data_IF_983615392303
#
_entry.id   IF_983615392303
#
_cell.length_a   1.000
_cell.length_b   1.000
_cell.length_c   1.000
_cell.angle_alpha   90.00
_cell.angle_beta   90.00
_cell.angle_gamma   90.00
#
_symmetry.space_group_name_H-M   'P 1'
#
loop_
_entity.id
_entity.type
_entity.pdbx_description
1 polymer ?
#
# COMPACT_ATOMS: atom_id res chain seq x y z
N UNK A 1 -32.64 3.79 -29.07
CA UNK A 1 -33.40 3.96 -27.10
C UNK A 1 -33.06 3.23 -26.78
N UNK A 2 -32.42 1.58 -26.83
CA UNK A 2 -31.58 0.30 -26.02
C UNK A 2 -30.47 0.91 -25.31
N UNK A 3 -29.82 1.48 -26.56
CA UNK A 3 -28.18 1.79 -25.76
C UNK A 3 -27.92 3.07 -25.16
N UNK A 4 -29.04 3.78 -25.13
CA UNK A 4 -29.15 5.19 -24.84
C UNK A 4 -29.44 4.61 -22.78
N UNK A 5 -30.79 3.74 -23.10
CA UNK A 5 -31.02 3.54 -21.57
C UNK A 5 -29.85 3.19 -21.20
N UNK A 6 -28.92 1.47 -21.68
CA UNK A 6 -27.68 0.76 -21.01
C UNK A 6 -26.72 2.02 -20.28
N UNK A 7 -26.52 3.03 -21.19
CA UNK A 7 -25.53 4.08 -21.25
C UNK A 7 -26.05 4.63 -19.75
N UNK A 8 -26.90 5.03 -19.75
CA UNK A 8 -27.34 6.19 -18.62
C UNK A 8 -27.65 4.72 -17.05
N UNK A 9 -28.04 3.91 -17.45
CA UNK A 9 -27.95 2.65 -16.47
C UNK A 9 -26.59 2.91 -15.85
N UNK A 10 -25.93 2.25 -16.87
CA UNK A 10 -23.98 2.21 -16.45
C UNK A 10 -23.41 3.38 -15.70
N UNK A 11 -24.19 4.71 -15.98
CA UNK A 11 -23.40 5.71 -15.68
C UNK A 11 -23.91 5.94 -14.04
N UNK A 12 -25.25 5.85 -13.86
CA UNK A 12 -26.30 5.81 -12.38
C UNK A 12 -25.50 4.55 -11.57
N UNK A 13 -25.22 3.27 -11.62
CA UNK A 13 -24.26 1.86 -11.20
C UNK A 13 -22.84 2.94 -11.07
N UNK A 14 -21.96 3.57 -12.07
CA UNK A 14 -21.22 4.16 -11.18
C UNK A 14 -20.90 5.14 -10.29
N UNK A 15 -22.04 5.97 -10.23
CA UNK A 15 -22.09 7.14 -9.32
C UNK A 15 -22.65 6.64 -8.04
N UNK A 16 -23.30 5.24 -8.20
CA UNK A 16 -24.04 4.78 -7.06
C UNK A 16 -22.82 3.92 -5.95
N UNK A 17 -21.88 3.68 -6.83
CA UNK A 17 -20.50 2.97 -6.31
C UNK A 17 -20.32 3.65 -5.50
N UNK A 18 -19.78 4.93 -6.04
CA UNK A 18 -19.27 6.14 -4.61
C UNK A 18 -19.41 6.24 -4.24
N UNK A 19 -20.95 6.39 -3.64
CA UNK A 19 -21.57 6.82 -2.47
C UNK A 19 -21.81 5.18 -1.85
N UNK A 20 -21.99 3.96 -1.83
CA UNK A 20 -22.19 2.75 -1.71
C UNK A 20 -20.63 2.31 -1.03
N UNK A 21 -19.70 2.60 -1.17
CA UNK A 21 -17.62 2.42 -0.98
C UNK A 21 -17.64 3.83 -0.63
N UNK A 22 -17.63 4.88 0.35
CA UNK A 22 -16.81 5.62 0.88
C UNK A 22 -15.64 5.31 1.45
N UNK A 23 -14.39 6.12 1.04
CA UNK A 23 -13.22 5.64 1.17
C UNK A 23 -12.18 5.14 0.52
N UNK A 24 -12.92 4.67 -0.60
CA UNK A 24 -12.55 3.80 -1.41
C UNK A 24 -12.12 4.84 -3.10
N UNK A 25 -11.61 5.98 -2.95
CA UNK A 25 -12.22 7.15 -4.00
C UNK A 25 -10.54 6.75 -4.88
N UNK A 26 -9.54 6.22 -5.06
CA UNK A 26 -8.50 6.45 -6.00
C UNK A 26 -9.04 6.49 -7.53
N UNK A 27 -9.98 6.70 -7.82
CA UNK A 27 -10.59 7.13 -9.35
C UNK A 27 -11.41 8.60 -9.01
N UNK A 28 -10.86 9.08 -10.15
CA UNK A 28 -11.42 10.47 -10.26
C UNK A 28 -13.24 10.09 -10.63
N UNK A 29 -14.00 10.98 -10.45
CA UNK A 29 -15.64 10.98 -10.12
C UNK A 29 -15.64 10.23 -12.06
N UNK A 30 -15.17 11.03 -13.07
CA UNK A 30 -15.25 10.73 -14.37
C UNK A 30 -15.02 9.03 -14.63
N UNK A 31 -13.56 8.92 -14.39
CA UNK A 31 -13.10 7.65 -14.50
C UNK A 31 -13.91 6.35 -13.92
N UNK A 32 -14.53 6.52 -12.79
CA UNK A 32 -15.77 5.63 -12.25
C UNK A 32 -16.78 5.78 -13.18
N UNK A 33 -17.37 6.72 -13.42
CA UNK A 33 -18.47 6.90 -14.30
C UNK A 33 -18.61 6.07 -15.63
N UNK A 34 -17.12 6.03 -16.35
CA UNK A 34 -16.52 5.56 -17.16
C UNK A 34 -16.66 4.02 -17.24
N UNK A 35 -15.55 3.31 -16.02
CA UNK A 35 -15.88 2.16 -15.76
C UNK A 35 -17.05 2.06 -15.89
N UNK A 36 -18.35 1.94 -15.02
CA UNK A 36 -19.07 1.64 -15.42
C UNK A 36 -19.95 1.36 -16.49
N UNK A 37 -19.99 2.54 -17.16
CA UNK A 37 -20.39 2.27 -18.41
C UNK A 37 -20.01 1.16 -19.25
N UNK A 38 -18.58 0.92 -19.45
CA UNK A 38 -17.88 0.15 -20.37
C UNK A 38 -17.90 -0.66 -19.67
N UNK A 39 -18.06 -1.56 -18.50
CA UNK A 39 -18.69 -2.76 -17.67
C UNK A 39 -20.21 -2.98 -17.75
N UNK A 40 -21.12 -2.00 -17.91
CA UNK A 40 -22.64 -2.23 -18.39
C UNK A 40 -22.30 -2.50 -19.76
N UNK A 41 -21.89 -1.85 -20.93
CA UNK A 41 -21.87 -2.15 -21.86
C UNK A 41 -21.54 -3.65 -22.59
N UNK A 42 -19.93 -3.68 -22.52
CA UNK A 42 -19.55 -5.15 -22.48
C UNK A 42 -20.17 -6.78 -21.85
N UNK A 43 -20.95 -6.70 -20.75
CA UNK A 43 -21.55 -7.56 -19.94
C UNK A 43 -22.67 -7.40 -20.49
N UNK A 44 -23.55 -6.30 -20.81
CA UNK A 44 -24.69 -6.29 -21.35
C UNK A 44 -24.99 -6.79 -22.62
N UNK A 45 -23.83 -6.58 -23.76
CA UNK A 45 -23.62 -6.78 -24.91
C UNK A 45 -23.50 -8.45 -24.95
N UNK A 46 -22.39 -8.70 -23.95
CA UNK A 46 -22.37 -10.41 -23.83
C UNK A 46 -23.54 -11.26 -23.63
N UNK A 47 -24.06 -10.93 -22.99
CA UNK A 47 -25.72 -11.51 -22.31
C UNK A 47 -26.67 -11.15 -23.52
N UNK A 48 -26.68 -10.42 -23.84
CA UNK A 48 -27.98 -10.39 -25.32
C UNK A 48 -26.92 -11.19 -26.44
N UNK A 49 -26.02 -11.15 -26.85
CA UNK A 49 -25.73 -12.18 -27.89
C UNK A 49 -25.89 -13.57 -27.39
N UNK A 50 -25.97 -14.39 -26.17
CA UNK A 50 -26.20 -15.27 -25.79
C UNK A 50 -27.70 -15.79 -25.69
N UNK A 51 -28.50 -14.49 -25.59
CA UNK A 51 -29.99 -14.66 -24.76
C UNK A 51 -31.13 -14.49 -26.29
N UNK A 52 -30.49 -14.98 -27.91
CA UNK A 52 -31.02 -14.57 -28.43
C UNK A 52 -32.24 -13.09 -28.79
N UNK A 53 -32.17 -12.03 -27.97
CA UNK A 53 -32.97 -11.11 -27.33
C UNK A 53 -32.39 -10.55 -26.97
N UNK A 54 -32.20 -8.92 -27.87
CA UNK A 54 -31.67 -7.56 -27.58
C UNK A 54 -32.82 -7.17 -26.36
N UNK A 55 -33.42 -7.86 -25.34
CA UNK A 55 -33.83 -7.18 -24.77
C UNK A 55 -33.11 -6.56 -23.21
N UNK A 56 -33.30 -5.66 -23.08
CA UNK A 56 -32.29 -4.67 -21.61
C UNK A 56 -33.41 -4.59 -20.67
N UNK A 57 -34.52 -4.78 -20.89
CA UNK A 57 -35.46 -4.71 -19.78
C UNK A 57 -35.51 -6.61 -18.77
N UNK A 58 -35.22 -7.38 -19.55
CA UNK A 58 -35.44 -8.90 -19.09
C UNK A 58 -34.68 -9.13 -17.54
N UNK A 59 -34.90 -9.71 -17.17
CA UNK A 59 -33.93 -9.89 -15.45
C UNK A 59 -32.61 -10.10 -15.79
N UNK A 60 -32.23 -10.93 -16.21
CA UNK A 60 -30.73 -11.61 -16.95
C UNK A 60 -29.96 -10.36 -17.14
N UNK A 61 -30.31 -9.58 -18.13
CA UNK A 61 -29.55 -8.61 -19.11
C UNK A 61 -29.31 -7.58 -17.95
N UNK A 62 -30.25 -7.23 -17.11
CA UNK A 62 -30.21 -6.37 -15.95
C UNK A 62 -29.35 -6.51 -14.67
N UNK A 63 -29.10 -8.08 -14.56
CA UNK A 63 -28.24 -8.37 -13.45
C UNK A 63 -26.85 -8.58 -14.12
N UNK A 64 -26.94 -8.80 -15.23
CA UNK A 64 -25.09 -9.12 -15.85
C UNK A 64 -25.00 -7.48 -16.14
N UNK A 65 -25.72 -6.39 -16.74
CA UNK A 65 -25.05 -5.06 -16.23
C UNK A 65 -25.05 -4.50 -15.26
N UNK A 66 -25.39 -4.90 -14.17
CA UNK A 66 -25.00 -4.49 -12.70
C UNK A 66 -23.88 -5.54 -12.22
N UNK A 67 -23.74 -6.64 -12.53
CA UNK A 67 -22.44 -7.41 -12.18
C UNK A 67 -21.06 -7.00 -13.23
N UNK A 68 -21.24 -6.80 -14.01
CA UNK A 68 -20.23 -6.04 -15.25
C UNK A 68 -20.06 -4.62 -14.50
N UNK A 69 -20.89 -3.82 -14.70
CA UNK A 69 -20.30 -2.40 -14.07
C UNK A 69 -19.64 -2.20 -13.11
N UNK A 70 -20.17 -3.33 -11.63
CA UNK A 70 -19.09 -3.01 -10.70
C UNK A 70 -18.23 -4.21 -10.49
N UNK A 71 -18.07 -5.01 -11.37
CA UNK A 71 -16.72 -5.73 -11.55
C UNK A 71 -15.95 -5.11 -11.87
N UNK A 72 -15.96 -4.55 -13.33
CA UNK A 72 -15.62 -3.50 -14.08
C UNK A 72 -14.84 -2.35 -13.44
N UNK A 73 -15.48 -1.38 -12.10
CA UNK A 73 -15.17 -0.24 -10.80
C UNK A 73 -14.29 -1.38 -10.72
N UNK A 74 -14.66 -2.27 -9.76
CA UNK A 74 -13.41 -2.66 -8.57
C UNK A 74 -11.95 -3.27 -9.18
N UNK A 75 -11.88 -3.84 -10.72
CA UNK A 75 -11.01 -4.36 -11.85
C UNK A 75 -10.61 -2.82 -11.74
N UNK A 76 -10.77 -2.02 -12.38
CA UNK A 76 -10.25 -0.72 -12.41
C UNK A 76 -9.78 0.07 -11.37
N UNK A 77 -10.16 -0.18 -9.72
CA UNK A 77 -9.64 0.36 -8.85
C UNK A 77 -8.46 -0.50 -8.54
N UNK A 78 -8.61 -1.65 -8.60
CA UNK A 78 -7.78 -2.40 -8.56
C UNK A 78 -6.50 -2.47 -9.01
N UNK A 79 -6.25 -2.07 -10.19
CA UNK A 79 -5.33 -1.63 -11.51
C UNK A 79 -4.77 -0.59 -11.27
N UNK A 80 -5.50 0.50 -10.65
CA UNK A 80 -4.85 1.89 -10.67
C UNK A 80 -4.32 1.80 -9.57
N UNK A 81 -4.92 0.65 -8.34
CA UNK A 81 -4.12 0.93 -7.46
C UNK A 81 -2.67 0.50 -7.19
N UNK A 82 -2.19 -0.87 -8.08
CA UNK A 82 -1.18 -1.37 -8.47
C UNK A 82 -0.42 -0.49 -9.40
N UNK A 83 -0.99 0.13 -10.28
CA UNK A 83 -0.22 1.04 -11.15
C UNK A 83 0.78 2.37 -9.45
N UNK A 84 -0.12 3.28 -9.28
CA UNK A 84 0.31 4.22 -8.12
C UNK A 84 1.11 3.28 -7.21
N UNK A 85 1.19 2.07 -6.29
CA UNK A 85 2.16 1.85 -6.04
C UNK A 85 3.26 1.00 -7.07
N UNK A 86 3.43 1.23 -7.86
CA UNK A 86 4.19 0.86 -8.59
C UNK A 86 5.01 2.47 -9.13
N UNK A 87 3.96 3.84 -9.46
CA UNK A 87 4.47 5.17 -10.02
C UNK A 87 5.60 5.49 -8.57
N UNK A 88 5.00 5.23 -6.84
CA UNK A 88 5.63 5.81 -6.25
C UNK A 88 6.27 5.65 -5.70
N UNK A 89 6.93 4.40 -6.31
CA UNK A 89 8.52 3.62 -5.89
C UNK A 89 9.89 4.60 -6.09
N UNK A 90 10.16 5.64 -5.40
CA UNK A 90 10.73 6.76 -5.74
C UNK A 90 12.42 5.17 -5.55
N UNK A 91 12.81 5.70 -6.42
CA UNK A 91 14.51 4.72 -6.16
C UNK A 91 15.20 5.30 -4.62
N UNK A 92 15.68 3.94 -3.61
CA UNK A 92 16.64 4.31 -2.64
C UNK A 92 17.53 5.15 -2.18
N UNK A 93 18.19 5.33 -4.02
CA UNK A 93 19.23 6.37 -4.17
C UNK A 93 19.06 7.65 -4.30
N UNK A 94 17.22 8.23 -4.89
CA UNK A 94 17.17 9.23 -4.48
C UNK A 94 16.34 9.63 -3.37
N UNK A 95 15.79 9.15 -2.35
CA UNK A 95 15.50 9.48 -1.16
C UNK A 95 16.73 9.98 -0.21
N UNK A 96 18.27 9.09 -0.44
CA UNK A 96 19.03 8.78 -0.22
C UNK A 96 19.72 10.35 -0.61
N UNK A 97 19.39 10.85 -1.87
CA UNK A 97 20.20 12.40 -1.87
C UNK A 97 18.87 13.49 -1.66
N UNK A 98 18.22 13.22 -1.98
CA UNK A 98 16.90 14.19 -0.90
C UNK A 98 17.06 14.43 0.84
N UNK A 99 17.19 13.14 1.52
CA UNK A 99 17.75 13.30 3.11
C UNK A 99 15.82 13.37 3.08
N UNK A 100 16.35 13.30 4.52
CA UNK A 100 14.64 13.15 5.39
C UNK A 100 13.81 14.45 5.42
N UNK A 101 12.81 13.79 5.43
CA UNK A 101 11.62 14.46 5.03
C UNK A 101 10.50 13.86 6.08
N UNK A 102 9.00 15.13 5.98
CA UNK A 102 8.29 14.42 6.68
C UNK A 102 7.89 12.89 6.32
N UNK A 103 8.28 12.02 5.21
CA UNK A 103 7.58 10.99 4.31
C UNK A 103 9.03 10.15 4.08
N UNK A 104 10.22 10.43 4.91
CA UNK A 104 11.35 9.74 4.91
C UNK A 104 12.21 9.91 5.87
N UNK A 105 12.88 9.09 6.77
CA UNK A 105 13.27 9.16 7.90
C UNK A 105 14.48 8.01 8.03
N UNK A 106 15.62 8.16 8.32
CA UNK A 106 16.94 7.80 8.38
C UNK A 106 17.23 7.59 9.76
N UNK A 107 17.66 5.52 10.15
CA UNK A 107 18.26 5.17 11.30
C UNK A 107 19.47 4.87 10.59
N UNK A 108 20.61 5.22 11.34
CA UNK A 108 21.81 4.64 11.21
C UNK A 108 21.62 2.67 12.15
N UNK A 109 20.89 2.52 12.91
CA UNK A 109 20.80 1.41 13.20
C UNK A 109 19.25 0.58 13.76
N UNK A 110 18.69 0.05 13.78
CA UNK A 110 17.86 -0.58 14.27
C UNK A 110 17.78 -0.76 16.05
N UNK A 111 18.88 -1.32 16.47
CA UNK A 111 19.36 -2.07 17.89
C UNK A 111 20.37 -1.85 18.41
N UNK A 112 21.61 -1.87 16.96
CA UNK A 112 23.25 -1.26 17.69
C UNK A 112 23.53 -0.36 17.74
N UNK A 113 24.17 -0.13 19.32
CA UNK A 113 24.57 1.87 20.04
C UNK A 113 26.04 1.70 19.22
N UNK A 114 26.06 2.26 18.43
CA UNK A 114 27.69 2.86 17.69
C UNK A 114 28.47 3.41 18.99
N UNK A 115 27.94 3.82 20.01
CA UNK A 115 28.61 4.49 21.05
C UNK A 115 28.90 3.76 22.41
N UNK A 116 28.43 2.82 22.25
CA UNK A 116 28.42 1.78 23.36
C UNK A 116 28.66 0.75 23.02
N UNK A 117 29.03 -0.03 21.78
CA UNK A 117 29.23 -0.94 20.84
C UNK A 117 28.33 -2.06 21.39
N UNK A 118 27.04 -1.66 21.99
CA UNK A 118 25.91 -2.82 22.15
C UNK A 118 24.72 -2.69 21.81
N UNK A 119 23.80 -3.36 22.07
CA UNK A 119 22.24 -3.38 21.95
C UNK A 119 21.91 -2.45 22.75
N UNK A 120 20.76 -1.86 22.33
CA UNK A 120 20.32 -0.46 22.67
C UNK A 120 18.47 -0.47 22.35
N UNK A 121 17.73 -1.35 23.61
CA UNK A 121 16.11 -1.12 23.65
C UNK A 121 15.98 0.23 22.58
N UNK A 122 16.36 1.71 22.91
CA UNK A 122 15.73 2.35 23.10
C UNK A 122 15.56 2.75 21.64
N UNK A 123 16.83 2.22 20.84
CA UNK A 123 16.69 1.97 19.16
C UNK A 123 15.57 1.68 18.45
N UNK A 124 15.66 0.02 19.20
CA UNK A 124 14.14 -0.95 18.76
C UNK A 124 12.98 0.04 18.89
N UNK A 125 12.60 0.68 19.56
CA UNK A 125 11.18 1.22 20.53
C UNK A 125 11.43 2.93 19.26
N UNK A 126 12.47 3.62 18.92
CA UNK A 126 12.51 4.80 17.65
C UNK A 126 12.11 4.08 16.64
N UNK A 127 12.57 2.93 16.17
CA UNK A 127 12.21 2.32 14.97
C UNK A 127 10.39 2.10 14.39
N UNK A 128 9.80 1.56 16.09
CA UNK A 128 8.86 1.57 16.19
C UNK A 128 8.09 2.60 15.77
N UNK A 129 8.19 3.48 16.94
CA UNK A 129 7.74 5.20 16.76
C UNK A 129 7.65 5.71 15.08
N UNK A 130 8.96 5.74 14.60
CA UNK A 130 8.89 5.93 13.18
C UNK A 130 7.83 5.24 12.47
N UNK A 131 7.75 4.10 12.57
CA UNK A 131 6.60 3.60 11.58
C UNK A 131 4.94 3.55 11.84
N UNK A 132 4.81 3.94 13.15
CA UNK A 132 3.85 4.57 13.95
C UNK A 132 3.18 5.49 13.18
N UNK A 133 4.33 6.80 13.06
CA UNK A 133 4.50 8.01 12.92
C UNK A 133 4.05 8.18 11.23
N UNK A 134 4.69 7.46 10.91
CA UNK A 134 4.14 7.17 9.48
C UNK A 134 3.04 6.29 9.30
N UNK A 135 2.47 5.61 9.53
CA UNK A 135 0.81 4.88 9.69
C UNK A 135 0.09 5.40 9.95
N UNK A 136 -0.06 6.90 11.18
CA UNK A 136 -0.79 7.75 11.05
C UNK A 136 -0.75 8.77 10.48
N UNK A 137 -0.31 8.96 9.30
CA UNK A 137 0.14 10.27 8.21
C UNK A 137 -0.10 9.63 7.52
N UNK A 138 0.10 10.13 6.05
CA UNK A 138 0.18 9.90 4.54
C UNK A 138 0.60 8.49 4.08
N UNK A 139 1.61 7.93 5.30
CA UNK A 139 2.66 7.08 4.70
C UNK A 139 4.06 7.52 5.05
N UNK A 140 5.04 6.96 4.28
CA UNK A 140 6.85 6.93 4.69
C UNK A 140 7.29 6.12 4.36
N UNK A 141 8.62 5.99 4.36
CA UNK A 141 9.61 4.76 4.16
C UNK A 141 11.04 5.34 5.15
N UNK A 142 11.30 4.53 5.67
CA UNK A 142 12.02 4.40 6.89
C UNK A 142 13.31 3.42 6.50
N UNK A 143 14.15 4.32 6.19
CA UNK A 143 15.92 3.42 5.93
C UNK A 143 16.57 3.13 6.95
N UNK A 144 17.09 2.24 7.17
CA UNK A 144 18.12 1.22 8.34
C UNK A 144 18.93 1.20 8.15
N UNK A 145 20.18 1.66 8.52
CA UNK A 145 21.55 1.32 8.03
C UNK A 145 22.14 2.72 7.36
N UNK A 146 21.66 3.80 7.30
CA UNK A 146 21.68 5.12 7.30
C UNK A 146 21.95 6.13 7.69
N UNK A 147 23.29 6.94 7.72
CA UNK A 147 23.14 7.81 8.97
C UNK A 147 22.43 9.45 8.16
N UNK A 148 22.19 10.12 9.15
CA UNK A 148 21.40 11.61 9.02
C UNK A 148 21.97 12.49 7.96
N UNK A 149 23.77 11.80 7.48
CA UNK A 149 23.13 12.60 5.99
C UNK A 149 23.32 11.68 4.80
N UNK A 150 22.22 10.77 4.82
CA UNK A 150 22.22 9.90 3.75
C UNK A 150 23.37 8.77 3.58
N UNK A 151 24.20 8.59 4.36
CA UNK A 151 25.19 7.61 4.22
C UNK A 151 24.96 6.27 4.28
N UNK A 152 25.15 5.44 3.72
CA UNK A 152 24.88 4.17 3.41
C UNK A 152 25.69 3.42 4.72
N UNK A 153 25.28 3.07 5.78
CA UNK A 153 26.17 2.06 6.73
C UNK A 153 26.09 0.74 6.73
N UNK A 154 25.19 0.29 6.22
CA UNK A 154 24.68 -1.08 6.51
C UNK A 154 24.22 -1.92 7.37
N UNK A 155 24.09 -2.79 7.77
CA UNK A 155 23.40 -3.75 8.37
C UNK A 155 24.46 -4.34 9.28
N UNK A 156 25.64 -4.75 8.79
CA UNK A 156 26.57 -5.76 9.73
C UNK A 156 26.54 -5.85 11.12
N UNK A 157 26.24 -4.52 12.18
CA UNK A 157 26.05 -5.16 13.13
C UNK A 157 25.14 -4.94 13.85
N UNK A 158 23.78 -4.27 12.99
CA UNK A 158 22.36 -5.16 13.90
C UNK A 158 22.28 -6.71 13.40
N UNK A 159 23.02 -7.20 12.10
CA UNK A 159 22.88 -8.45 12.07
C UNK A 159 23.74 -9.53 12.61
N UNK A 160 25.00 -9.08 13.62
CA UNK A 160 25.44 -9.81 14.80
C UNK A 160 24.83 -10.06 15.76
N UNK A 161 23.79 -9.02 15.77
CA UNK A 161 23.24 -8.91 17.15
C UNK A 161 21.68 -10.12 17.30
N UNK A 162 21.55 -10.35 16.14
CA UNK A 162 20.25 -11.55 15.56
C UNK A 162 20.86 -12.71 15.61
N UNK A 163 20.41 -13.96 16.12
CA UNK A 163 20.60 -15.73 16.04
C UNK A 163 20.64 -16.08 14.58
N UNK A 164 21.88 -16.13 14.14
CA UNK A 164 21.81 -16.82 12.87
C UNK A 164 22.95 -15.34 12.09
N UNK A 165 22.77 -14.10 12.28
CA UNK A 165 23.64 -13.19 11.68
C UNK A 165 22.85 -12.69 10.08
N UNK A 166 21.60 -13.58 9.76
CA UNK A 166 21.57 -13.33 8.44
C UNK A 166 19.94 -12.25 8.25
N UNK A 167 19.86 -12.04 6.72
CA UNK A 167 18.62 -10.95 6.54
C UNK A 167 17.55 -11.48 7.07
N UNK A 168 17.26 -12.95 6.88
CA UNK A 168 15.67 -13.47 6.92
C UNK A 168 15.57 -13.77 8.77
N UNK A 169 16.66 -14.07 9.33
CA UNK A 169 16.33 -13.70 11.04
C UNK A 169 16.03 -12.14 11.02
N UNK A 170 16.59 -11.06 10.59
CA UNK A 170 16.46 -10.04 11.41
C UNK A 170 14.93 -9.58 10.41
N UNK A 171 14.98 -9.96 9.41
CA UNK A 171 13.12 -9.59 8.90
C UNK A 171 12.30 -10.00 9.89
N UNK A 172 12.83 -11.63 10.44
CA UNK A 172 11.72 -12.11 11.20
C UNK A 172 11.75 -11.31 12.65
N UNK A 173 13.03 -11.08 13.48
CA UNK A 173 12.69 -10.05 14.90
C UNK A 173 12.33 -8.67 14.27
N UNK A 174 12.26 -8.03 13.23
CA UNK A 174 12.10 -6.87 13.02
C UNK A 174 10.19 -6.81 12.78
N UNK A 175 10.30 -7.59 12.11
CA UNK A 175 8.33 -8.19 12.11
C UNK A 175 7.54 -8.64 13.26
N UNK A 176 8.53 -9.05 14.38
CA UNK A 176 8.07 -9.37 16.00
C UNK A 176 8.00 -8.09 16.94
N UNK A 177 9.70 -7.36 16.38
CA UNK A 177 9.38 -5.80 17.35
C UNK A 177 8.01 -5.35 17.12
N UNK A 178 7.63 -5.34 15.51
CA UNK A 178 6.61 -4.40 15.04
C UNK A 178 5.35 -4.76 15.55
N UNK A 179 5.31 -6.54 15.75
CA UNK A 179 4.01 -6.84 16.21
C UNK A 179 3.82 -6.88 17.35
N UNK A 180 4.89 -6.46 18.78
CA UNK A 180 4.58 -6.53 20.01
C UNK A 180 4.41 -4.99 20.15
N UNK A 181 4.84 -3.98 19.25
CA UNK A 181 4.62 -2.69 19.34
C UNK A 181 3.73 -1.70 18.97
N UNK A 182 2.77 -2.59 17.66
CA UNK A 182 1.75 -1.96 16.84
C UNK A 182 0.80 -2.80 17.00
N UNK A 183 1.40 -4.11 17.20
CA UNK A 183 -0.09 -4.94 17.49
C UNK A 183 0.15 -5.63 15.84
N UNK A 184 -0.62 -6.67 15.66
CA UNK A 184 -0.90 -7.63 14.09
C UNK A 184 -1.45 -7.25 13.01
N UNK A 185 -2.48 -6.16 13.37
CA UNK A 185 -3.33 -5.57 12.80
C UNK A 185 -2.47 -4.84 12.35
N UNK A 186 -0.89 -3.92 12.14
CA UNK A 186 -0.45 -3.04 11.89
C UNK A 186 0.64 -3.28 10.43
N UNK A 187 0.74 -5.12 10.90
CA UNK A 187 1.83 -5.40 9.83
C UNK A 187 1.75 -5.29 8.31
N UNK A 188 0.31 -5.50 8.28
CA UNK A 188 -0.40 -5.77 7.14
C UNK A 188 -0.55 -4.42 6.19
N UNK A 189 0.02 -3.38 6.85
CA UNK A 189 0.74 -2.59 5.78
C UNK A 189 2.05 -1.64 5.64
N UNK A 190 2.76 -2.75 6.57
CA UNK A 190 4.09 -2.62 6.49
C UNK A 190 4.79 -3.12 5.34
N UNK A 191 5.80 -2.87 4.89
CA UNK A 191 6.69 -3.68 3.88
C UNK A 191 7.88 -3.68 3.74
N UNK A 192 8.79 -4.77 4.16
CA UNK A 192 10.14 -4.56 4.75
C UNK A 192 10.85 -5.20 3.09
N UNK A 193 11.22 -4.60 2.47
CA UNK A 193 12.45 -4.93 1.65
C UNK A 193 13.79 -4.71 1.81
N UNK A 194 14.89 -5.33 1.38
CA UNK A 194 16.65 -5.01 1.40
C UNK A 194 16.85 -4.85 0.22
N UNK A 195 17.40 -3.90 -0.20
CA UNK A 195 18.34 -3.49 -0.91
C UNK A 195 20.13 -3.63 -0.88
N UNK A 196 20.51 -3.50 -1.81
CA UNK A 196 21.91 -3.51 -1.77
C UNK A 196 22.42 -2.00 -2.31
N UNK A 197 23.06 -1.73 -2.00
CA UNK A 197 23.45 -0.06 -1.76
C UNK A 197 24.91 -0.25 -1.56
N UNK A 198 25.91 0.64 -2.65
CA UNK A 198 27.14 0.70 -2.73
C UNK A 198 28.12 -0.88 -1.80
N UNK A 199 27.30 -1.60 -2.29
CA UNK A 199 27.79 -2.97 -1.31
C UNK A 199 27.34 -3.55 0.17
N UNK A 200 26.86 -2.43 0.29
CA UNK A 200 26.29 -2.65 1.75
C UNK A 200 24.58 -2.94 2.06
N UNK A 201 23.75 -3.62 2.40
CA UNK A 201 22.60 -3.94 2.69
C UNK A 201 21.77 -3.43 3.44
N UNK A 202 20.70 -2.35 2.89
CA UNK A 202 19.40 -1.51 3.68
C UNK A 202 18.32 -2.01 3.69
N UNK A 203 17.72 -1.85 4.73
CA UNK A 203 16.13 -2.63 4.84
C UNK A 203 15.16 -1.02 4.50
N UNK A 204 14.54 -1.41 2.69
CA UNK A 204 13.70 -0.11 2.44
C UNK A 204 12.60 -1.08 2.97
N UNK A 205 11.48 0.30 3.85
CA UNK A 205 10.22 0.26 3.89
C UNK A 205 9.64 0.80 3.65
N UNK A 206 8.77 0.16 2.89
CA UNK A 206 7.70 0.42 1.86
C UNK A 206 6.29 0.18 2.29
N UNK A 207 5.15 1.21 2.76
CA UNK A 207 4.08 1.44 2.56
C UNK A 207 3.13 0.84 2.20
N UNK A 208 2.33 -0.07 1.89
CA UNK A 208 0.87 -0.13 1.38
C UNK A 208 0.13 1.22 1.76
N UNK A 209 -0.09 1.72 1.07
CA UNK A 209 -1.15 2.66 1.10
C UNK A 209 -2.69 2.35 1.74
N UNK A 210 -2.95 1.99 2.82
CA UNK A 210 -4.45 1.58 3.51
C UNK A 210 -4.25 2.92 4.54
N UNK A 211 -5.84 4.12 4.67
CA UNK A 211 -5.84 4.10 5.51
C UNK A 211 -6.51 3.81 6.91
N UNK A 212 -5.57 3.22 7.65
CA UNK A 212 -6.02 2.77 9.29
C UNK A 212 -5.78 3.79 10.14
N UNK A 213 -6.60 4.10 11.06
CA UNK A 213 -6.21 4.82 12.20
C UNK A 213 -5.23 3.44 13.19
N UNK A 214 -4.19 3.60 13.63
CA UNK A 214 -3.81 2.88 14.22
C UNK A 214 -3.33 3.73 15.97
N UNK A 215 -4.18 3.21 16.80
CA UNK A 215 -4.13 3.80 18.10
C UNK A 215 -2.77 3.80 18.30
N UNK A 216 -2.44 5.21 19.48
CA UNK A 216 -1.47 5.44 19.69
C UNK A 216 -0.38 4.23 20.27
N UNK A 217 0.90 4.11 20.75
CA UNK A 217 1.26 2.87 22.00
C UNK A 217 1.02 3.43 22.72
N UNK A 218 0.80 2.14 24.30
CA UNK A 218 0.58 2.33 25.21
C UNK A 218 1.69 3.14 26.38
N UNK A 219 1.13 4.57 26.78
CA UNK A 219 2.04 5.15 27.47
C UNK A 219 2.64 4.18 28.71
N UNK A 220 3.76 4.30 28.90
CA UNK A 220 4.15 3.81 30.15
C UNK A 220 5.15 4.85 30.91
#
# INVERSE_FOLDING_TARGET
MVVLGLLLFGALIGALARVVLPGRQDLSGSATVLAGLLGAGTVGAAVGAFTDGWFVWEGPSLLGSVLGATGFVLLAEWGNRRLRARREQVPTGELLSRGESARVEFKSSARYNVHTSDKDPRLELAIARSVAGFANSSGGTLLIGVDDAGQVLGLDHDLKLVKGGDLDRYELWLHDLLERCLGRGALRYIEVAFEHLHGQVVPDRRRRERHAHLPPPPRR
#
